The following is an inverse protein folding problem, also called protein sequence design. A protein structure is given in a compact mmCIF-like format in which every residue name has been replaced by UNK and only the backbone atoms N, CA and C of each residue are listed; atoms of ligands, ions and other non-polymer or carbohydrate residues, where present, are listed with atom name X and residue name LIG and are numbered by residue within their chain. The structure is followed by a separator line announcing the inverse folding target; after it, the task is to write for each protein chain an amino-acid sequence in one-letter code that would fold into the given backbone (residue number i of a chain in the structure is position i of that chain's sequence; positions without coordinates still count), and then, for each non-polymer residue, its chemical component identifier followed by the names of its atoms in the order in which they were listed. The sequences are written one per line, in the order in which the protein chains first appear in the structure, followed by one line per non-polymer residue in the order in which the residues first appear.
data_IF_862460309549
#
_entry.id   IF_862460309549
#
_cell.length_a   1.000
_cell.length_b   1.000
_cell.length_c   1.000
_cell.angle_alpha   90.00
_cell.angle_beta   90.00
_cell.angle_gamma   90.00
#
_symmetry.space_group_name_H-M   'P 1'
#
loop_
_entity.id
_entity.type
_entity.pdbx_description
1 polymer ?
#
# COMPACT_ATOMS: atom_id res chain seq x y z
N UNK A 1 -30.97 20.71 5.50
CA UNK A 1 -29.91 20.80 5.24
C UNK A 1 -29.19 20.22 4.67
N UNK A 2 -28.71 20.44 3.81
CA UNK A 2 -27.61 19.57 2.98
C UNK A 2 -26.05 19.26 3.64
N UNK A 3 -26.42 18.55 4.59
CA UNK A 3 -25.16 18.44 4.92
C UNK A 3 -23.55 18.64 4.14
N UNK A 4 -23.16 19.87 4.24
CA UNK A 4 -21.88 19.94 3.60
C UNK A 4 -20.66 18.90 4.38
N UNK A 5 -20.60 17.52 3.68
CA UNK A 5 -19.95 16.39 3.81
C UNK A 5 -18.35 17.02 3.62
N UNK A 6 -17.99 17.47 4.24
CA UNK A 6 -16.37 17.77 4.57
C UNK A 6 -15.44 16.69 4.21
N UNK A 7 -15.48 16.29 3.34
CA UNK A 7 -14.31 14.98 3.24
C UNK A 7 -12.65 15.74 3.10
N UNK A 8 -11.84 14.64 3.20
CA UNK A 8 -10.37 14.86 3.64
C UNK A 8 -9.65 15.44 2.11
N UNK A 9 -10.61 15.03 1.71
CA UNK A 9 -10.09 15.86 -0.10
C UNK A 9 -10.93 16.90 -0.84
N UNK A 10 -10.56 18.14 -1.09
CA UNK A 10 -11.37 18.97 -0.87
C UNK A 10 -11.49 18.94 -2.81
N UNK A 11 -10.39 18.34 -3.37
CA UNK A 11 -10.46 18.62 -4.57
C UNK A 11 -10.75 17.04 -5.64
N UNK A 12 -11.26 17.22 -6.64
CA UNK A 12 -11.82 16.01 -7.53
C UNK A 12 -11.03 14.93 -8.04
N UNK A 13 -9.82 15.67 -7.35
CA UNK A 13 -8.59 14.24 -8.55
C UNK A 13 -8.45 13.01 -7.17
N UNK A 14 -9.06 12.70 -7.74
CA UNK A 14 -8.93 10.72 -7.45
C UNK A 14 -7.45 10.20 -7.70
N UNK A 15 -7.29 9.60 -6.62
CA UNK A 15 -5.17 8.89 -6.94
C UNK A 15 -5.22 9.18 -8.62
N UNK A 16 -3.96 9.76 -8.96
CA UNK A 16 -3.46 9.99 -10.37
C UNK A 16 -2.63 8.56 -10.75
N UNK A 17 -2.09 7.66 -9.81
CA UNK A 17 -1.35 6.31 -10.36
C UNK A 17 -1.60 5.39 -9.81
N UNK A 18 -1.18 4.47 -10.79
CA UNK A 18 -1.67 3.18 -10.28
C UNK A 18 -1.37 2.38 -9.02
N UNK A 19 -2.61 1.81 -8.19
CA UNK A 19 -2.86 0.57 -7.24
C UNK A 19 -2.44 -0.69 -7.92
N UNK A 20 -1.97 -1.19 -6.90
CA UNK A 20 -1.75 -3.21 -6.94
C UNK A 20 -1.91 -3.31 -5.43
N UNK A 21 -2.85 -3.96 -4.91
CA UNK A 21 -3.15 -4.73 -3.76
C UNK A 21 -2.86 -6.02 -3.50
N UNK A 22 -2.17 -6.02 -2.90
CA UNK A 22 -1.83 -7.93 -2.71
C UNK A 22 -2.12 -8.12 -1.73
N UNK A 23 -3.28 -9.37 -1.47
CA UNK A 23 -4.21 -9.74 -0.68
C UNK A 23 -3.87 -11.36 -0.38
N UNK A 24 -4.37 -12.16 0.50
CA UNK A 24 -4.57 -13.31 0.73
C UNK A 24 -4.12 -13.66 2.47
N UNK A 25 -4.60 -15.25 2.63
CA UNK A 25 -4.29 -15.70 3.84
C UNK A 25 -2.92 -15.26 4.56
N UNK A 26 -2.65 -15.30 5.81
CA UNK A 26 -1.49 -15.23 6.02
C UNK A 26 -0.96 -16.43 6.27
N UNK A 27 0.83 -16.26 5.87
CA UNK A 27 1.76 -17.25 5.56
C UNK A 27 1.80 -17.89 3.99
N UNK A 28 0.47 -17.46 3.24
CA UNK A 28 0.57 -17.64 1.64
C UNK A 28 1.29 -17.25 0.80
N UNK A 29 3.03 -16.41 1.37
CA UNK A 29 3.91 -16.02 0.90
C UNK A 29 3.70 -14.52 -0.12
N UNK A 30 3.01 -13.50 0.59
CA UNK A 30 2.52 -12.37 0.42
C UNK A 30 3.66 -11.20 0.46
N UNK A 31 4.34 -11.43 1.80
CA UNK A 31 5.77 -10.93 1.35
C UNK A 31 6.98 -10.54 0.64
N UNK A 32 6.55 -12.60 0.72
CA UNK A 32 8.04 -12.84 -0.66
C UNK A 32 7.70 -12.15 -1.84
N UNK A 33 6.29 -12.19 -2.20
CA UNK A 33 6.03 -11.50 -4.02
C UNK A 33 5.99 -9.81 -3.66
N UNK A 34 5.06 -9.79 -2.59
CA UNK A 34 5.95 -7.84 -2.22
C UNK A 34 7.09 -7.60 -2.59
N UNK A 35 8.27 -8.08 -1.70
CA UNK A 35 9.43 -8.14 -1.83
C UNK A 35 9.91 -8.16 -3.07
N UNK A 36 9.51 -8.87 -4.13
CA UNK A 36 9.87 -9.14 -5.35
C UNK A 36 9.73 -8.13 -6.07
N UNK A 37 8.13 -7.68 -6.02
CA UNK A 37 7.20 -7.09 -6.67
C UNK A 37 8.67 -5.48 -6.72
N UNK A 38 8.74 -5.09 -5.21
CA UNK A 38 9.57 -3.85 -5.33
C UNK A 38 11.00 -3.84 -5.37
N UNK A 39 11.56 -5.05 -5.90
CA UNK A 39 12.80 -4.93 -6.84
C UNK A 39 12.35 -4.01 -8.23
N UNK A 40 11.04 -3.76 -8.61
CA UNK A 40 10.90 -3.00 -10.33
C UNK A 40 10.98 -1.86 -9.84
N UNK A 41 11.84 -0.91 -11.08
CA UNK A 41 11.82 0.23 -10.51
C UNK A 41 10.46 0.71 -10.52
N UNK A 42 9.47 0.79 -11.33
CA UNK A 42 8.34 1.48 -10.95
C UNK A 42 7.31 0.97 -9.86
N UNK A 43 7.75 0.09 -8.66
CA UNK A 43 6.93 -0.60 -7.51
C UNK A 43 7.32 0.47 -6.41
N UNK A 44 6.46 0.93 -5.86
CA UNK A 44 6.72 1.51 -4.61
C UNK A 44 5.53 0.76 -3.90
N UNK A 45 6.45 0.21 -2.53
CA UNK A 45 6.04 -0.91 -1.76
C UNK A 45 5.96 -0.99 -0.52
N UNK A 46 4.52 -0.86 -0.14
CA UNK A 46 4.34 -0.65 1.14
C UNK A 46 4.30 -2.61 1.89
N UNK A 47 4.76 -2.75 2.83
CA UNK A 47 4.17 -4.09 3.73
C UNK A 47 3.26 -3.79 4.54
N UNK A 48 2.06 -4.65 5.02
CA UNK A 48 1.20 -4.39 5.95
C UNK A 48 0.90 -2.88 6.03
N UNK A 49 0.93 -2.13 6.02
CA UNK A 49 0.78 -1.14 6.61
C UNK A 49 -0.61 -0.75 7.08
N UNK A 50 -0.42 -0.29 8.77
CA UNK A 50 -1.33 -0.78 9.78
C UNK A 50 -2.86 -0.12 9.17
N UNK A 51 -2.60 1.42 9.10
CA UNK A 51 -3.84 2.30 8.82
C UNK A 51 -4.59 1.49 7.46
N UNK A 52 -3.83 1.41 6.48
CA UNK A 52 -4.34 0.70 5.41
C UNK A 52 -5.77 -0.31 5.63
N UNK A 53 -5.14 -1.29 6.61
CA UNK A 53 -5.97 -2.26 7.68
C UNK A 53 -6.84 -2.40 7.98
N UNK A 54 -6.65 -0.87 8.96
CA UNK A 54 -7.34 -0.16 10.47
C UNK A 54 -8.76 -0.15 9.51
N UNK A 55 -8.72 0.87 8.55
CA UNK A 55 -9.43 1.56 7.43
C UNK A 55 -10.68 0.51 6.66
N UNK A 56 -10.10 -0.27 5.91
CA UNK A 56 -10.59 -1.37 5.38
C UNK A 56 -11.55 -2.38 6.51
N UNK A 57 -11.03 -2.93 7.58
CA UNK A 57 -12.19 -3.26 8.60
C UNK A 57 -12.92 -2.35 9.13
N UNK A 58 -12.58 -1.01 9.40
CA UNK A 58 -13.40 0.25 9.93
C UNK A 58 -14.81 0.22 9.45
N UNK A 59 -14.50 -0.20 7.67
CA UNK A 59 -15.79 0.33 6.79
C UNK A 59 -16.44 -0.76 6.89
N UNK A 60 -16.62 -2.11 7.50
CA UNK A 60 -17.12 -3.06 7.51
C UNK A 60 -17.86 -3.48 8.90
N UNK A 61 -17.48 -2.59 9.60
CA UNK A 61 -18.28 -2.75 11.35
C UNK A 61 -19.53 -1.93 11.11
N UNK A 62 -20.14 -1.15 9.90
CA UNK A 62 -21.14 -0.55 9.91
C UNK A 62 -21.22 0.68 10.69
N UNK A 63 -19.99 0.84 11.51
CA UNK A 63 -20.42 2.55 12.51
C UNK A 63 -20.03 3.66 11.60
N UNK A 64 -19.18 2.95 10.74
CA UNK A 64 -18.74 4.28 9.80
C UNK A 64 -19.02 4.50 8.64
N UNK A 65 -19.94 5.30 7.78
CA UNK A 65 -19.96 5.48 6.83
C UNK A 65 -19.22 4.95 5.56
N UNK A 66 -19.31 4.54 3.92
CA UNK A 66 -17.78 4.20 3.73
C UNK A 66 -17.44 5.14 2.75
N UNK A 67 -18.14 6.07 2.43
CA UNK A 67 -18.34 7.14 2.03
C UNK A 67 -16.75 7.98 2.34
N UNK A 68 -17.35 7.95 3.98
CA UNK A 68 -16.32 8.91 4.70
C UNK A 68 -14.70 7.73 4.45
N UNK A 69 -15.08 6.61 4.77
CA UNK A 69 -13.48 5.74 4.75
C UNK A 69 -12.86 5.26 3.45
N UNK A 70 -14.10 5.80 2.50
CA UNK A 70 -13.50 5.86 1.44
C UNK A 70 -12.50 6.71 0.73
N UNK A 71 -12.96 7.85 1.63
CA UNK A 71 -11.86 8.80 1.11
C UNK A 71 -11.21 9.55 2.74
N UNK A 72 -10.99 8.49 3.35
CA UNK A 72 -9.98 7.97 4.17
C UNK A 72 -8.83 7.32 3.74
N UNK A 73 -8.90 6.14 3.07
CA UNK A 73 -8.05 5.55 2.08
C UNK A 73 -7.90 5.81 1.29
N UNK A 74 -8.45 6.60 -0.01
CA UNK A 74 -8.01 7.21 -0.88
C UNK A 74 -6.72 8.59 -0.42
N UNK A 75 -6.95 9.24 0.94
CA UNK A 75 -6.02 10.41 1.45
C UNK A 75 -4.97 9.51 2.00
N UNK A 76 -5.04 8.74 2.08
CA UNK A 76 -4.33 7.54 2.74
C UNK A 76 -3.08 6.93 2.29
N UNK A 77 -3.73 6.20 1.03
CA UNK A 77 -3.11 6.01 0.08
C UNK A 77 -1.97 7.04 -0.56
N UNK A 78 -2.66 7.91 -0.88
CA UNK A 78 -2.05 9.37 -1.61
C UNK A 78 -0.61 9.70 -0.86
N UNK A 79 -0.93 10.10 0.66
CA UNK A 79 0.23 10.03 1.75
C UNK A 79 1.36 8.99 1.62
N UNK A 80 1.16 7.73 1.74
CA UNK A 80 1.76 6.86 1.91
C UNK A 80 2.58 6.45 0.63
N UNK A 81 1.98 6.96 -0.50
CA UNK A 81 3.03 6.73 -1.83
C UNK A 81 3.99 8.28 -1.80
N UNK A 82 3.61 9.55 -1.09
CA UNK A 82 4.52 10.06 -1.21
C UNK A 82 5.46 9.82 -0.04
N UNK A 83 5.33 9.43 1.10
CA UNK A 83 6.23 9.24 2.02
C UNK A 83 7.08 8.22 1.53
N UNK A 84 7.06 6.89 0.48
CA UNK A 84 7.46 6.03 -0.26
C UNK A 84 8.41 6.60 -1.54
N UNK A 85 8.11 7.75 -2.15
CA UNK A 85 9.16 8.10 -3.08
C UNK A 85 10.13 9.13 -2.23
N UNK A 86 9.46 9.63 -1.35
CA UNK A 86 10.34 10.35 -0.65
C UNK A 86 11.37 10.07 0.21
N UNK A 87 10.98 8.50 0.61
CA UNK A 87 11.94 7.96 1.46
C UNK A 87 12.10 7.71 2.95
N UNK A 88 10.39 9.04 3.16
CA UNK A 88 10.30 9.11 4.58
C UNK A 88 9.55 7.73 5.10
N UNK A 89 9.97 7.75 6.52
CA UNK A 89 9.50 6.56 7.66
C UNK A 89 10.59 5.34 6.37
N UNK A 90 11.35 5.20 6.33
CA UNK A 90 12.16 4.01 5.36
C UNK A 90 13.31 3.32 6.50
N UNK A 91 13.43 2.17 6.28
CA UNK A 91 14.22 1.75 6.77
C UNK A 91 15.53 1.14 6.46
N UNK A 92 16.90 1.89 6.76
CA UNK A 92 17.74 1.79 6.08
C UNK A 92 18.88 0.75 6.80
N UNK A 93 18.37 -0.33 7.89
CA UNK A 93 18.96 -1.47 8.27
C UNK A 93 19.57 -2.58 7.62
N UNK A 94 20.32 -2.52 7.02
CA UNK A 94 21.06 -3.57 5.80
C UNK A 94 20.35 -4.98 6.07
N UNK A 95 20.16 -5.35 7.60
CA UNK A 95 20.04 -6.96 7.91
C UNK A 95 18.44 -7.25 8.15
N UNK A 96 17.67 -5.96 7.67
CA UNK A 96 16.24 -6.21 8.62
C UNK A 96 15.57 -6.72 6.60
N UNK A 97 14.40 -7.44 6.69
CA UNK A 97 13.93 -7.73 5.93
C UNK A 97 13.17 -6.52 4.98
N UNK A 98 12.93 -5.59 5.53
CA UNK A 98 12.18 -4.16 5.65
C UNK A 98 12.81 -3.27 4.77
N UNK A 99 14.06 -3.84 4.86
CA UNK A 99 15.17 -3.04 4.68
C UNK A 99 14.66 -2.07 2.86
N UNK A 100 15.21 -0.55 2.78
CA UNK A 100 15.11 0.01 1.25
C UNK A 100 16.08 -0.78 0.07
N UNK A 101 17.61 -1.17 1.04
CA UNK A 101 18.86 -1.84 0.25
C UNK A 101 18.59 -3.34 -0.29
N UNK A 102 17.51 -3.96 -0.22
CA UNK A 102 16.87 -4.88 -0.84
C UNK A 102 16.20 -4.47 -1.97
N UNK A 103 15.29 -3.46 -2.25
CA UNK A 103 14.24 -3.39 -2.82
C UNK A 103 14.90 -1.89 -3.93
N UNK A 104 15.33 -1.07 -3.58
CA UNK A 104 16.04 0.13 -4.44
C UNK A 104 17.70 0.00 -4.43
N UNK A 105 18.08 0.66 -6.04
CA UNK A 105 19.65 0.24 -5.88
C UNK A 105 20.40 1.52 -5.13
N UNK A 106 21.64 2.17 -4.79
CA UNK A 106 22.46 3.07 -3.85
C UNK A 106 22.04 4.20 -4.55
N UNK A 107 22.34 4.14 -5.91
CA UNK A 107 22.20 5.55 -6.71
C UNK A 107 20.51 6.09 -6.87
N UNK A 108 19.51 5.27 -7.28
CA UNK A 108 18.35 5.69 -6.85
C UNK A 108 17.60 6.34 -5.82
N UNK A 109 18.37 5.71 -4.25
CA UNK A 109 18.33 6.05 -3.12
C UNK A 109 18.73 7.37 -2.89
N UNK A 110 20.02 7.73 -3.50
CA UNK A 110 20.82 9.32 -3.50
C UNK A 110 20.17 9.88 -4.45
N UNK A 111 19.93 9.59 -5.76
CA UNK A 111 19.24 10.30 -6.15
C UNK A 111 17.84 11.25 -5.48
N UNK A 112 16.87 10.16 -4.97
CA UNK A 112 15.16 10.30 -4.43
C UNK A 112 15.81 11.76 -3.06
N UNK A 113 16.67 11.15 -2.28
CA UNK A 113 17.40 11.82 -0.87
C UNK A 113 18.10 13.29 -1.42
N UNK A 114 18.47 13.65 -2.41
CA UNK A 114 18.87 14.79 -2.99
C UNK A 114 18.13 15.46 -3.85
N UNK A 115 17.62 15.08 -4.80
CA UNK A 115 16.64 15.49 -5.90
C UNK A 115 15.22 15.86 -6.31
N UNK A 116 14.25 15.13 -4.95
CA UNK A 116 13.03 14.73 -5.09
C UNK A 116 12.22 15.42 -3.15
N UNK A 117 11.63 16.61 -3.16
CA UNK A 117 11.69 17.47 -2.01
C UNK A 117 10.24 17.78 -2.19
N UNK A 118 9.68 17.88 -3.25
CA UNK A 118 8.29 18.43 -2.87
C UNK A 118 7.02 17.30 -3.79
N UNK A 119 5.86 17.50 -3.25
CA UNK A 119 4.65 16.75 -3.27
C UNK A 119 4.70 16.55 -5.37
N UNK A 120 4.92 18.20 -5.88
CA UNK A 120 5.22 18.22 -7.03
C UNK A 120 6.16 17.45 -7.73
N UNK A 121 7.22 17.30 -6.95
CA UNK A 121 8.57 16.57 -7.72
C UNK A 121 8.26 14.70 -7.35
N UNK A 122 7.40 14.74 -6.34
CA UNK A 122 6.91 12.96 -6.32
C UNK A 122 5.50 12.89 -7.61
N UNK A 123 5.18 13.94 -7.93
CA UNK A 123 4.23 13.41 -9.06
C UNK A 123 4.57 13.54 -10.33
N UNK A 124 5.78 14.56 -10.62
CA UNK A 124 6.93 14.41 -11.61
C UNK A 124 7.43 12.74 -12.31
N UNK A 125 8.26 12.69 -10.96
CA UNK A 125 8.98 11.44 -10.38
C UNK A 125 7.69 10.15 -10.41
N UNK A 126 6.75 9.94 -10.49
CA UNK A 126 6.22 9.03 -10.48
C UNK A 126 5.22 8.96 -12.04
N UNK A 127 5.23 10.21 -12.68
CA UNK A 127 4.90 9.83 -14.11
C UNK A 127 5.90 9.54 -15.03
N UNK A 128 7.50 10.07 -14.95
CA UNK A 128 8.47 10.07 -15.60
C UNK A 128 8.85 8.27 -15.13
N UNK A 129 8.61 7.67 -14.38
CA UNK A 129 9.16 6.51 -14.03
C UNK A 129 8.00 5.20 -14.35
N UNK A 130 6.54 5.92 -14.33
CA UNK A 130 5.33 5.11 -14.46
C UNK A 130 5.30 4.01 -12.98
N UNK A 131 5.12 4.82 -11.79
CA UNK A 131 5.25 4.35 -10.54
C UNK A 131 4.09 3.73 -10.29
N UNK A 132 4.19 3.05 -9.97
CA UNK A 132 2.57 2.04 -9.50
C UNK A 132 3.02 2.06 -7.80
N UNK A 133 1.60 2.34 -6.94
CA UNK A 133 2.00 2.23 -5.74
C UNK A 133 1.43 0.40 -5.29
N UNK A 134 2.37 -0.35 -4.78
CA UNK A 134 1.79 -1.72 -4.43
C UNK A 134 2.07 -1.64 -2.54
N UNK A 135 0.66 -2.17 -2.53
CA UNK A 135 0.25 -2.43 -0.80
C UNK A 135 0.19 -3.96 -0.63
N UNK A 136 0.97 -4.69 0.49
CA UNK A 136 0.30 -6.11 1.03
C UNK A 136 -1.29 -5.43 2.35
N UNK A 137 -1.70 -5.97 2.01
CA UNK A 137 -3.08 -5.50 2.77
C UNK A 137 -3.30 -6.76 3.16
N UNK A 138 -3.15 -6.96 3.95
CA UNK A 138 -3.57 -9.03 4.86
C UNK A 138 -4.78 -8.70 5.38
N UNK A 139 -5.49 -10.46 4.99
CA UNK A 139 -6.78 -10.59 5.33
C UNK A 139 -8.00 -9.32 4.73
N UNK A 140 -7.69 -8.24 3.77
CA UNK A 140 -8.66 -7.58 3.18
C UNK A 140 -9.51 -7.84 2.30
N UNK A 141 -9.18 -9.13 1.81
CA UNK A 141 -10.11 -9.82 1.11
C UNK A 141 -11.76 -9.55 1.13
N UNK A 142 -12.04 -9.77 1.84
CA UNK A 142 -13.34 -9.29 1.90
C UNK A 142 -13.78 -7.84 1.87
N UNK A 143 -12.64 -6.99 2.05
CA UNK A 143 -12.88 -5.72 2.05
C UNK A 143 -12.22 -5.50 0.43
N UNK A 144 -12.60 -5.63 -0.31
CA UNK A 144 -11.85 -5.24 -2.22
C UNK A 144 -12.89 -4.44 -2.61
N UNK A 145 -13.94 -4.48 -2.18
CA UNK A 145 -15.12 -3.65 -2.33
C UNK A 145 -14.67 -1.65 -1.97
N UNK A 146 -14.38 -1.84 -0.85
CA UNK A 146 -13.86 -0.41 -0.21
C UNK A 146 -12.90 0.00 -1.04
N UNK A 147 -11.92 -0.56 -1.00
CA UNK A 147 -10.67 -0.13 -1.54
C UNK A 147 -10.63 0.20 -3.59
N UNK A 148 -11.50 -0.93 -4.21
CA UNK A 148 -12.00 -0.53 -5.71
C UNK A 148 -13.16 0.46 -5.44
N UNK A 149 -13.76 1.09 -4.11
CA UNK A 149 -14.30 2.08 -4.46
C UNK A 149 -13.52 3.41 -3.71
N UNK A 150 -12.00 3.19 -3.24
CA UNK A 150 -11.24 4.26 -2.41
C UNK A 150 -10.34 4.57 -3.93
N UNK A 151 -10.49 3.87 -4.96
CA UNK A 151 -9.37 3.73 -5.94
C UNK A 151 -9.48 4.25 -7.03
N UNK A 152 -9.10 4.64 -8.34
CA UNK A 152 -9.26 4.17 -9.58
C UNK A 152 -9.35 2.78 -10.04
N UNK A 153 -10.03 2.00 -9.54
CA UNK A 153 -10.02 0.81 -9.88
C UNK A 153 -8.31 0.26 -9.67
N UNK A 154 -7.98 -0.13 -8.13
CA UNK A 154 -6.65 -1.04 -8.13
C UNK A 154 -6.71 -1.94 -8.82
N UNK A 155 -5.77 -2.84 -9.22
CA UNK A 155 -5.72 -3.80 -9.40
C UNK A 155 -5.18 -4.83 -8.31
N UNK A 156 -6.29 -5.85 -7.96
CA UNK A 156 -5.86 -7.09 -7.02
C UNK A 156 -5.06 -8.14 -7.05
N UNK A 157 -4.27 -8.54 -6.55
CA UNK A 157 -2.91 -9.79 -6.52
C UNK A 157 -3.95 -10.77 -5.88
N UNK A 158 -4.08 -11.36 -5.25
CA UNK A 158 -4.70 -12.40 -4.60
C UNK A 158 -3.66 -13.65 -4.50
N UNK A 159 -2.74 -14.00 -3.77
CA UNK A 159 -2.08 -14.95 -3.00
C UNK A 159 -2.27 -16.21 -2.19
N UNK A 160 -2.73 -17.00 -3.84
CA UNK A 160 -3.15 -18.59 -3.02
C UNK A 160 -1.95 -19.65 -3.07
N UNK A 161 -2.12 -19.98 -1.53
CA UNK A 161 -0.90 -21.76 -1.44
C UNK A 161 -1.95 -22.55 -0.58
N UNK A 162 -1.59 -24.14 -0.88
CA UNK A 162 -2.55 -24.87 -0.16
C UNK A 162 -2.53 -24.76 1.48
N UNK A 163 -4.21 -24.85 1.28
CA UNK A 163 -4.17 -24.88 3.03
C UNK A 163 -3.62 -25.61 3.99
N UNK A 164 -3.40 -26.53 3.59
CA UNK A 164 -2.73 -27.78 4.73
C UNK A 164 -1.34 -27.37 4.96
N UNK A 165 -0.43 -26.63 4.02
CA UNK A 165 0.82 -26.33 4.06
C UNK A 165 0.72 -24.53 4.65
N UNK A 166 -0.36 -23.51 4.32
CA UNK A 166 -0.61 -22.90 5.34
C UNK A 166 -0.85 -22.85 6.66
N UNK A 167 -2.20 -23.88 7.05
CA UNK A 167 -1.59 -24.07 8.15
C UNK A 167 -0.93 -25.08 9.44
N UNK A 168 -0.37 -25.83 8.83
CA UNK A 168 1.02 -26.23 9.14
C UNK A 168 2.25 -25.14 9.93
N UNK A 169 2.39 -24.49 8.50
CA UNK A 169 3.58 -23.05 8.55
C UNK A 169 2.75 -22.33 9.84
N UNK A 170 1.23 -22.00 9.80
CA UNK A 170 1.23 -21.09 11.65
C UNK A 170 1.20 -21.92 12.41
N UNK A 171 0.65 -22.91 12.48
CA UNK A 171 0.97 -24.21 13.61
C UNK A 171 2.64 -24.41 14.56
N UNK A 172 3.44 -24.39 13.16
CA UNK A 172 4.75 -24.77 13.61
C UNK A 172 5.93 -23.62 14.37
N UNK A 173 5.30 -22.24 13.25
CA UNK A 173 5.82 -20.83 13.76
C UNK A 173 4.99 -20.42 14.85
N UNK A 174 4.42 -20.74 15.71
CA UNK A 174 3.06 -20.29 16.63
C UNK A 174 2.84 -18.99 16.70
N UNK A 175 2.35 -18.87 15.13
CA UNK A 175 2.02 -17.48 14.80
C UNK A 175 0.05 -17.13 15.18
N UNK A 176 0.14 -16.52 15.95
CA UNK A 176 -1.14 -16.38 16.94
C UNK A 176 -1.02 -15.20 17.83
#
# INVERSE_FOLDING_TARGET
MAKNNLFFYSTGDKLKYPIAVISGVSRSGKTLLGNLIATCPEAEYADEPWTGMALTIAANSGKIEKEFVSSMLSAYFFELFNDLVLLRNVNFRRKDQSSIWTKKTPEEIDMRLNNINTRSDVINFSKNNRSTLVVTLAECSPFVNIISSATNQAQMIHVVRDGFEVAWDVSEKNWF
#
